data_IF_289103561273
#
_entry.id   IF_289103561273
#
_cell.length_a   1.000
_cell.length_b   1.000
_cell.length_c   1.000
_cell.angle_alpha   90.00
_cell.angle_beta   90.00
_cell.angle_gamma   90.00
#
_symmetry.space_group_name_H-M   'P 1'
#
loop_
_entity.id
_entity.type
_entity.pdbx_description
1 polymer ?
#
# COMPACT_ATOMS: atom_id res chain seq x y z
N UNK A 1 47.36 -30.09 -12.27
CA UNK A 1 47.27 -29.20 -12.41
C UNK A 1 48.38 -27.96 -12.57
N UNK A 2 49.56 -27.94 -12.76
CA UNK A 2 50.87 -28.01 -12.01
C UNK A 2 50.63 -26.23 -11.98
N UNK A 3 50.82 -25.70 -10.46
CA UNK A 3 50.58 -24.20 -10.55
C UNK A 3 52.53 -23.08 -10.93
N UNK A 4 51.46 -22.47 -12.69
CA UNK A 4 52.16 -21.40 -13.38
C UNK A 4 52.86 -20.98 -12.30
N UNK A 5 53.97 -20.30 -11.38
CA UNK A 5 54.62 -19.53 -10.60
C UNK A 5 54.21 -18.12 -11.79
N UNK A 6 53.91 -17.04 -10.50
CA UNK A 6 53.96 -15.49 -11.39
C UNK A 6 54.77 -15.09 -12.09
N UNK A 7 56.08 -15.69 -11.15
CA UNK A 7 57.17 -15.47 -11.87
C UNK A 7 57.73 -15.68 -13.32
N UNK A 8 57.08 -16.70 -13.75
CA UNK A 8 57.30 -17.63 -15.18
C UNK A 8 56.32 -17.00 -16.18
N UNK A 9 55.28 -16.97 -15.31
CA UNK A 9 53.86 -16.00 -15.83
C UNK A 9 54.23 -14.80 -17.19
N UNK A 10 54.67 -14.14 -15.68
CA UNK A 10 55.45 -12.46 -15.87
C UNK A 10 56.86 -12.61 -17.19
N UNK A 11 57.42 -13.84 -17.00
CA UNK A 11 58.87 -13.87 -18.18
C UNK A 11 58.69 -14.29 -19.17
N UNK A 12 57.70 -15.04 -19.24
CA UNK A 12 56.68 -15.22 -21.06
C UNK A 12 56.20 -14.47 -21.57
N UNK A 13 55.55 -13.68 -20.67
CA UNK A 13 54.56 -12.78 -21.24
C UNK A 13 55.82 -11.23 -21.48
N UNK A 14 56.45 -11.06 -20.86
CA UNK A 14 57.39 -10.04 -21.31
C UNK A 14 58.80 -10.36 -22.48
N UNK A 15 58.78 -12.04 -22.69
CA UNK A 15 59.74 -12.29 -23.72
C UNK A 15 58.62 -12.57 -24.63
N UNK A 16 57.31 -12.26 -24.64
CA UNK A 16 56.74 -12.37 -25.93
C UNK A 16 56.32 -10.55 -26.58
N UNK A 17 56.38 -10.04 -25.32
CA UNK A 17 56.15 -8.08 -25.76
C UNK A 17 57.66 -7.99 -26.37
N UNK A 18 58.97 -8.39 -25.67
CA UNK A 18 60.15 -8.20 -26.42
C UNK A 18 59.94 -8.21 -27.85
N UNK A 19 59.62 -9.93 -28.33
CA UNK A 19 59.80 -9.99 -29.75
C UNK A 19 59.02 -9.33 -31.00
N UNK A 20 57.38 -9.24 -30.01
CA UNK A 20 56.92 -8.12 -30.91
C UNK A 20 57.05 -6.74 -31.22
N UNK A 21 57.39 -6.04 -30.23
CA UNK A 21 58.95 -4.86 -30.65
C UNK A 21 59.87 -5.16 -31.20
N UNK A 22 60.14 -6.32 -31.61
CA UNK A 22 61.84 -6.39 -32.01
C UNK A 22 61.08 -6.29 -33.57
N UNK A 23 60.29 -7.17 -33.91
CA UNK A 23 59.47 -7.03 -34.99
C UNK A 23 59.16 -5.53 -36.11
N UNK A 24 58.50 -4.71 -34.97
CA UNK A 24 59.13 -3.41 -35.45
C UNK A 24 60.11 -2.46 -35.50
N UNK A 25 61.32 -3.25 -35.22
CA UNK A 25 62.53 -2.16 -35.74
C UNK A 25 63.31 -1.75 -34.05
N UNK A 26 62.33 -1.68 -32.78
CA UNK A 26 63.26 -1.27 -31.97
C UNK A 26 64.34 -2.12 -31.46
N UNK A 27 65.31 -1.18 -30.99
CA UNK A 27 66.47 -1.80 -30.13
C UNK A 27 66.00 -1.78 -29.18
N UNK A 28 66.42 -2.67 -27.78
CA UNK A 28 66.14 -3.02 -26.92
C UNK A 28 66.87 -1.95 -25.82
N UNK A 29 67.92 -1.10 -26.12
CA UNK A 29 68.85 -0.39 -25.50
C UNK A 29 68.60 1.69 -25.64
N UNK A 30 67.48 0.98 -26.72
CA UNK A 30 67.43 2.87 -27.31
C UNK A 30 66.44 3.63 -26.14
N UNK A 31 66.78 4.78 -26.17
CA UNK A 31 66.11 5.78 -25.76
C UNK A 31 64.35 5.79 -25.32
N UNK A 32 64.20 5.56 -26.86
CA UNK A 32 62.38 5.50 -26.70
C UNK A 32 61.76 4.28 -26.57
N UNK A 33 62.58 2.87 -26.65
CA UNK A 33 62.13 1.84 -25.77
C UNK A 33 62.19 2.20 -24.56
N UNK A 34 62.95 2.40 -23.93
CA UNK A 34 62.77 2.77 -22.30
C UNK A 34 61.84 3.89 -22.18
N UNK A 35 61.26 4.75 -22.91
CA UNK A 35 59.93 5.77 -23.00
C UNK A 35 59.18 5.19 -23.14
N UNK A 36 58.78 4.14 -24.13
CA UNK A 36 57.81 3.51 -24.26
C UNK A 36 57.62 2.77 -23.14
N UNK A 37 58.53 1.89 -22.57
CA UNK A 37 58.30 0.74 -21.33
C UNK A 37 58.08 1.65 -20.24
N UNK A 38 58.32 2.87 -20.08
CA UNK A 38 58.34 3.42 -18.80
C UNK A 38 56.17 3.55 -18.95
N UNK A 39 55.95 4.10 -20.02
CA UNK A 39 54.77 4.37 -20.15
C UNK A 39 54.18 3.39 -19.99
N UNK A 40 54.15 2.16 -20.62
CA UNK A 40 53.85 0.98 -20.34
C UNK A 40 53.29 0.16 -18.84
N UNK A 41 54.85 0.45 -18.04
CA UNK A 41 55.37 0.14 -16.27
C UNK A 41 54.23 1.33 -15.42
N UNK A 42 54.09 2.26 -15.79
CA UNK A 42 53.09 3.45 -15.03
C UNK A 42 51.50 2.33 -15.64
N UNK A 43 51.15 2.63 -16.75
CA UNK A 43 49.51 2.33 -16.80
C UNK A 43 49.41 0.85 -16.02
N UNK A 44 50.36 -0.07 -15.87
CA UNK A 44 50.33 -1.27 -15.73
C UNK A 44 50.02 -1.26 -14.21
N UNK A 45 50.91 0.16 -13.54
CA UNK A 45 50.95 0.65 -12.31
C UNK A 45 50.07 0.89 -11.73
N UNK A 46 49.20 1.78 -12.45
CA UNK A 46 47.65 2.19 -12.28
C UNK A 46 46.82 1.54 -12.56
N UNK A 47 46.54 0.54 -13.53
CA UNK A 47 45.49 -0.48 -13.61
C UNK A 47 45.84 -1.22 -12.09
N UNK A 48 46.89 -1.85 -11.82
CA UNK A 48 46.92 -2.96 -11.17
C UNK A 48 46.96 -2.20 -9.40
N UNK A 49 46.58 -0.61 -9.11
CA UNK A 49 46.45 0.06 -8.21
C UNK A 49 45.25 0.12 -8.42
N UNK A 50 44.10 -0.05 -9.35
CA UNK A 50 42.83 0.19 -9.32
C UNK A 50 42.29 -1.03 -8.78
N UNK A 51 42.78 -2.05 -9.38
CA UNK A 51 42.56 -3.39 -9.17
C UNK A 51 42.68 -3.89 -7.43
N UNK A 52 43.90 -3.13 -7.07
CA UNK A 52 44.06 -3.53 -5.48
C UNK A 52 43.28 -2.61 -4.30
N UNK A 53 42.79 -1.34 -5.33
CA UNK A 53 41.60 -0.64 -4.33
C UNK A 53 40.23 -1.39 -4.45
N UNK A 54 39.81 -1.51 -5.50
CA UNK A 54 38.67 -2.84 -5.50
C UNK A 54 38.71 -3.98 -4.98
N UNK A 55 39.54 -4.73 -5.03
CA UNK A 55 40.03 -5.68 -3.89
C UNK A 55 40.08 -5.16 -2.28
N UNK A 56 40.65 -4.56 -2.28
CA UNK A 56 40.66 -3.92 -0.79
C UNK A 56 38.90 -3.56 0.01
N UNK A 57 38.15 -2.37 -1.30
CA UNK A 57 37.17 -2.32 -0.79
C UNK A 57 36.08 -3.34 -0.87
N UNK A 58 36.26 -4.54 -1.71
CA UNK A 58 35.30 -5.70 -1.74
C UNK A 58 35.29 -6.50 -0.23
N UNK A 59 36.77 -6.75 0.07
CA UNK A 59 36.97 -7.32 1.59
C UNK A 59 36.77 -6.60 2.51
N UNK A 60 37.39 -5.17 2.95
CA UNK A 60 36.67 -4.37 3.56
C UNK A 60 35.34 -4.32 3.47
N UNK A 61 34.36 -4.27 2.61
CA UNK A 61 32.83 -4.09 2.62
C UNK A 61 31.89 -5.50 2.97
N UNK A 62 32.84 -6.81 2.69
CA UNK A 62 32.41 -8.31 3.09
C UNK A 62 32.63 -8.46 4.81
N UNK A 63 34.08 -8.26 5.22
CA UNK A 63 34.52 -8.13 6.57
C UNK A 63 33.47 -7.06 7.38
N UNK A 64 33.39 -5.88 6.75
CA UNK A 64 32.13 -5.15 7.58
C UNK A 64 30.90 -5.44 7.65
N UNK A 65 30.39 -6.31 6.31
CA UNK A 65 29.18 -7.13 6.71
C UNK A 65 29.47 -8.14 7.82
N UNK A 66 30.12 -8.58 7.33
CA UNK A 66 30.29 -9.91 8.40
C UNK A 66 30.36 -9.50 9.86
N UNK A 67 31.43 -8.75 9.98
CA UNK A 67 31.53 -8.00 11.66
C UNK A 67 30.16 -7.13 12.13
N UNK A 68 29.44 -6.85 11.21
CA UNK A 68 28.10 -5.82 11.59
C UNK A 68 26.90 -6.77 11.81
N UNK A 69 27.08 -7.67 10.82
CA UNK A 69 26.46 -8.89 11.36
C UNK A 69 26.67 -9.37 12.25
N UNK A 70 27.58 -9.89 12.71
CA UNK A 70 27.60 -10.82 14.21
C UNK A 70 27.63 -9.60 15.03
N UNK A 71 27.39 -8.32 15.34
CA UNK A 71 27.63 -7.74 16.43
C UNK A 71 26.09 -6.95 16.65
N UNK A 72 25.53 -6.99 15.37
CA UNK A 72 24.05 -6.10 15.17
C UNK A 72 23.02 -7.15 14.52
N UNK A 73 22.81 -8.36 15.11
CA UNK A 73 22.23 -9.41 14.79
C UNK A 73 21.35 -8.95 15.19
N UNK A 74 20.31 -7.90 14.76
CA UNK A 74 18.61 -7.82 14.79
C UNK A 74 18.76 -6.80 15.99
N UNK A 75 19.41 -5.79 16.19
CA UNK A 75 19.47 -4.65 17.42
C UNK A 75 19.05 -3.54 16.07
N UNK A 76 17.28 -3.57 15.86
CA UNK A 76 17.13 -2.17 15.95
C UNK A 76 17.56 -1.40 14.70
N UNK A 77 16.97 -0.32 14.64
CA UNK A 77 16.30 0.70 13.17
C UNK A 77 17.93 0.77 12.18
N UNK A 78 18.70 -0.25 12.11
CA UNK A 78 19.59 0.12 11.24
C UNK A 78 19.77 -1.50 10.89
N UNK A 79 19.44 -1.84 10.59
CA UNK A 79 19.40 -3.26 10.17
C UNK A 79 18.55 -3.54 9.15
N UNK A 80 18.60 -2.77 8.44
CA UNK A 80 17.60 -2.79 6.82
C UNK A 80 17.23 -4.30 6.17
N UNK A 81 18.25 -5.47 6.69
CA UNK A 81 17.86 -6.47 5.92
C UNK A 81 16.94 -7.44 7.06
N UNK A 82 16.52 -6.75 8.36
CA UNK A 82 15.90 -7.36 9.40
C UNK A 82 14.46 -6.80 9.44
N UNK A 83 13.25 -7.98 9.97
CA UNK A 83 12.08 -7.41 9.82
C UNK A 83 11.59 -7.92 11.17
N UNK A 84 11.53 -6.94 12.20
CA UNK A 84 10.86 -6.97 13.28
C UNK A 84 9.24 -8.02 13.25
N UNK A 85 9.72 -9.14 13.65
CA UNK A 85 8.02 -9.87 13.82
C UNK A 85 7.14 -10.21 14.75
N UNK A 86 8.23 -10.13 16.37
CA UNK A 86 6.93 -9.63 17.24
C UNK A 86 8.28 -9.32 18.55
N UNK A 87 8.28 -8.25 19.34
CA UNK A 87 9.19 -7.96 20.61
C UNK A 87 10.69 -8.13 20.08
N UNK A 88 11.48 -8.90 20.65
CA UNK A 88 12.45 -9.63 20.65
C UNK A 88 13.07 -10.64 19.54
N UNK A 89 11.81 -10.89 18.88
CA UNK A 89 11.47 -11.95 17.97
C UNK A 89 12.05 -11.09 16.10
N UNK A 90 13.15 -11.23 15.69
CA UNK A 90 12.98 -10.86 14.35
C UNK A 90 13.37 -12.23 12.83
N UNK A 91 12.99 -11.54 12.36
CA UNK A 91 13.55 -12.61 11.10
C UNK A 91 14.44 -11.76 10.15
N UNK A 92 15.78 -12.41 10.18
CA UNK A 92 17.18 -12.03 9.53
C UNK A 92 16.98 -12.52 8.13
N UNK A 93 17.04 -11.45 7.04
CA UNK A 93 17.25 -11.85 5.66
C UNK A 93 18.68 -11.39 5.18
N UNK A 94 19.03 -12.86 4.83
CA UNK A 94 20.67 -12.66 4.41
C UNK A 94 20.24 -12.43 2.42
N UNK A 95 20.85 -11.75 1.20
CA UNK A 95 20.98 -11.75 0.86
C UNK A 95 20.99 -12.64 -0.41
N UNK A 96 22.12 -14.25 0.42
CA UNK A 96 21.81 -15.31 -0.76
C UNK A 96 20.56 -15.93 -0.31
N UNK A 97 19.75 -15.57 0.23
CA UNK A 97 18.35 -16.24 0.33
C UNK A 97 18.31 -17.45 1.46
N UNK A 98 19.18 -17.13 2.15
CA UNK A 98 19.29 -18.20 4.04
C UNK A 98 19.22 -17.16 4.87
N UNK A 99 17.97 -16.56 5.19
CA UNK A 99 17.42 -15.79 6.16
C UNK A 99 17.30 -17.01 7.31
N UNK A 100 17.09 -16.81 8.55
CA UNK A 100 16.82 -17.07 9.45
C UNK A 100 16.06 -16.25 10.89
N UNK A 101 14.93 -16.96 11.36
CA UNK A 101 14.41 -16.13 12.64
C UNK A 101 15.11 -16.54 14.04
N UNK A 102 15.26 -15.42 14.68
CA UNK A 102 16.17 -15.49 15.67
C UNK A 102 15.33 -14.72 16.73
N UNK A 103 15.46 -15.07 18.32
CA UNK A 103 15.84 -13.97 19.27
C UNK A 103 17.03 -13.25 19.46
N UNK A 104 16.58 -12.08 19.59
CA UNK A 104 18.05 -11.06 19.29
C UNK A 104 18.30 -10.35 20.77
N UNK A 105 17.42 -10.96 21.54
CA UNK A 105 18.48 -10.56 22.85
C UNK A 105 19.17 -11.60 23.44
N UNK A 106 18.45 -13.03 23.12
CA UNK A 106 19.33 -14.76 23.31
C UNK A 106 20.08 -14.68 22.49
N UNK A 107 20.14 -14.38 21.19
CA UNK A 107 21.11 -14.58 19.73
C UNK A 107 20.51 -16.07 19.35
N UNK A 108 19.61 -16.96 20.05
CA UNK A 108 19.05 -17.84 19.83
C UNK A 108 18.58 -18.10 18.33
N UNK A 109 18.84 -19.15 17.62
CA UNK A 109 17.82 -19.24 16.03
C UNK A 109 17.01 -20.45 15.93
N UNK A 110 15.88 -19.87 15.88
CA UNK A 110 14.74 -20.91 15.90
C UNK A 110 14.71 -21.61 14.58
N UNK A 111 14.71 -20.73 13.49
CA UNK A 111 14.44 -21.39 11.88
C UNK A 111 15.85 -20.97 11.06
N UNK A 112 15.94 -21.65 10.13
CA UNK A 112 16.97 -21.62 9.37
C UNK A 112 16.79 -21.85 8.10
N UNK A 113 17.66 -20.79 6.87
CA UNK A 113 17.23 -21.45 5.06
C UNK A 113 15.97 -20.57 4.81
N UNK A 114 15.49 -20.12 5.68
CA UNK A 114 14.13 -18.90 5.73
C UNK A 114 14.29 -18.19 4.40
N UNK A 115 13.46 -18.13 3.20
CA UNK A 115 13.77 -17.36 2.18
C UNK A 115 12.49 -16.45 2.29
N UNK A 116 11.43 -16.63 2.94
CA UNK A 116 10.30 -15.29 3.25
C UNK A 116 9.20 -15.27 4.13
N UNK A 117 8.92 -14.54 4.67
CA UNK A 117 7.77 -14.47 6.06
C UNK A 117 6.86 -13.80 5.61
N UNK A 118 5.31 -13.80 5.96
CA UNK A 118 4.48 -13.03 5.71
C UNK A 118 4.70 -12.12 6.69
N UNK A 119 3.85 -10.89 6.25
CA UNK A 119 3.89 -9.68 7.33
C UNK A 119 3.27 -10.21 8.72
N UNK A 120 3.34 -9.95 9.61
CA UNK A 120 3.29 -10.17 11.03
C UNK A 120 1.86 -9.41 11.24
N UNK A 121 0.95 -10.01 10.82
CA UNK A 121 -0.40 -9.19 11.31
C UNK A 121 -0.98 -9.07 12.67
N UNK A 122 -1.69 -8.29 13.02
CA UNK A 122 -1.46 -8.03 14.81
C UNK A 122 -2.27 -9.08 15.59
N UNK A 123 -3.65 -9.61 15.08
CA UNK A 123 -4.32 -10.41 16.37
C UNK A 123 -3.75 -12.13 16.41
N UNK A 124 -3.04 -12.88 15.28
CA UNK A 124 -2.66 -14.35 14.89
C UNK A 124 -1.47 -14.17 15.52
N UNK A 125 -1.21 -15.39 16.52
CA UNK A 125 -0.08 -15.97 16.79
C UNK A 125 0.99 -16.60 16.20
N UNK A 126 0.81 -16.78 14.52
CA UNK A 126 1.52 -17.66 13.93
C UNK A 126 1.70 -16.73 12.45
N UNK A 127 3.05 -16.67 12.04
CA UNK A 127 3.27 -16.12 10.91
C UNK A 127 3.69 -16.95 10.13
N UNK A 128 3.43 -16.90 8.99
CA UNK A 128 3.79 -17.54 8.09
C UNK A 128 5.05 -17.38 7.26
N UNK A 129 6.06 -18.82 7.09
CA UNK A 129 6.94 -18.70 6.03
C UNK A 129 7.61 -19.69 5.44
N UNK A 130 8.53 -19.71 4.24
CA UNK A 130 9.03 -20.09 3.19
C UNK A 130 10.52 -20.46 3.63
N UNK A 131 10.70 -22.20 3.24
CA UNK A 131 11.85 -22.63 3.01
C UNK A 131 12.67 -22.08 1.70
N UNK A 132 11.66 -21.92 0.96
CA UNK A 132 11.68 -21.76 -0.78
C UNK A 132 11.45 -22.93 -1.52
N UNK A 133 11.15 -23.94 -0.87
CA UNK A 133 10.34 -25.11 -1.66
C UNK A 133 8.99 -25.36 -0.79
N UNK A 134 8.36 -25.26 0.49
CA UNK A 134 7.68 -25.23 0.76
C UNK A 134 7.05 -24.24 1.92
N UNK A 135 5.87 -24.49 2.53
CA UNK A 135 5.52 -23.01 3.52
C UNK A 135 5.14 -23.74 4.87
N UNK A 136 5.29 -23.41 5.38
CA UNK A 136 5.32 -23.94 7.40
C UNK A 136 4.80 -22.41 8.13
N UNK A 137 4.58 -22.36 9.57
CA UNK A 137 4.36 -21.72 10.58
C UNK A 137 5.16 -21.79 11.48
N UNK A 138 5.46 -20.31 12.20
CA UNK A 138 6.35 -20.23 13.49
C UNK A 138 5.34 -19.18 14.34
N UNK A 139 5.92 -19.25 15.78
CA UNK A 139 5.09 -18.54 16.67
C UNK A 139 5.76 -17.16 16.40
N UNK A 140 5.16 -16.37 16.24
CA UNK A 140 5.27 -14.66 16.31
C UNK A 140 6.02 -14.18 17.94
N UNK A 141 5.35 -14.91 18.90
CA UNK A 141 5.98 -14.58 20.70
C UNK A 141 6.90 -15.76 20.74
N UNK A 142 7.41 -16.83 20.46
CA UNK A 142 8.76 -17.20 20.46
C UNK A 142 9.64 -17.69 19.70
N UNK A 143 9.22 -17.35 18.33
CA UNK A 143 9.86 -17.43 17.21
C UNK A 143 10.21 -19.24 17.15
N UNK A 144 9.51 -19.91 17.66
CA UNK A 144 9.92 -21.21 17.15
C UNK A 144 9.24 -21.84 15.96
N UNK A 145 9.63 -22.81 15.39
CA UNK A 145 8.61 -23.74 14.18
C UNK A 145 7.97 -24.01 15.23
N UNK A 146 6.16 -24.07 14.64
CA UNK A 146 4.92 -24.86 15.05
C UNK A 146 4.67 -25.69 14.03
N UNK A 147 4.86 -25.36 13.01
CA UNK A 147 4.45 -26.43 11.70
C UNK A 147 5.53 -26.27 10.75
N UNK A 148 6.39 -26.93 10.69
CA UNK A 148 7.11 -27.80 9.73
C UNK A 148 6.57 -27.22 8.18
N UNK A 149 7.36 -26.71 7.43
CA UNK A 149 7.30 -26.39 6.35
C UNK A 149 6.87 -27.81 5.08
N UNK A 150 5.42 -28.27 5.19
CA UNK A 150 5.08 -29.08 4.12
C UNK A 150 4.06 -28.37 3.24
N UNK A 151 3.53 -27.54 2.88
CA UNK A 151 2.65 -27.34 1.99
C UNK A 151 3.17 -26.71 0.72
N UNK A 152 2.53 -26.59 -0.31
CA UNK A 152 3.01 -26.02 -1.32
C UNK A 152 2.72 -24.36 -1.40
N UNK A 153 1.60 -24.24 -0.92
CA UNK A 153 0.94 -23.32 -1.30
C UNK A 153 0.44 -23.06 0.60
N UNK A 154 0.72 -21.61 1.33
CA UNK A 154 0.03 -21.42 2.85
C UNK A 154 0.18 -19.85 2.83
N UNK A 155 -1.13 -19.40 3.53
CA UNK A 155 -1.31 -18.33 3.67
C UNK A 155 -1.38 -17.53 5.12
N UNK A 156 -1.95 -16.34 5.26
CA UNK A 156 -1.86 -15.96 7.05
C UNK A 156 -2.87 -16.97 7.49
N UNK A 157 -2.70 -16.64 9.20
CA UNK A 157 -3.65 -16.74 9.59
C UNK A 157 -4.58 -16.15 10.27
N UNK A 158 -5.91 -16.08 9.80
CA UNK A 158 -6.78 -14.76 10.70
C UNK A 158 -8.10 -15.15 11.48
N UNK A 159 -8.55 -15.05 11.69
CA UNK A 159 -9.69 -16.06 13.06
C UNK A 159 -9.10 -16.91 13.51
N UNK A 160 -7.90 -17.64 13.78
CA UNK A 160 -7.74 -18.19 14.38
C UNK A 160 -7.52 -19.71 13.34
N UNK A 161 -7.67 -19.37 11.95
CA UNK A 161 -7.18 -20.22 10.36
C UNK A 161 -7.06 -20.07 9.15
N UNK A 162 -6.00 -20.97 8.53
CA UNK A 162 -5.52 -20.50 8.05
C UNK A 162 -5.49 -21.35 6.77
N UNK A 163 -5.58 -20.94 5.16
CA UNK A 163 -5.59 -21.96 4.05
C UNK A 163 -4.61 -22.31 3.65
N UNK A 164 -4.23 -23.35 3.53
CA UNK A 164 -3.36 -24.32 2.68
C UNK A 164 -3.37 -25.27 1.42
N UNK A 165 -2.39 -25.35 1.00
CA UNK A 165 -2.73 -25.93 -0.75
C UNK A 165 -1.82 -27.45 -0.07
N UNK A 166 -2.92 -28.45 0.40
CA UNK A 166 -1.86 -29.68 0.25
C UNK A 166 -1.66 -30.49 -0.73
N UNK A 167 -1.24 -30.51 -1.92
CA UNK A 167 -1.03 -31.29 -2.95
C UNK A 167 -2.64 -31.00 -3.83
N UNK A 168 -2.26 -29.84 -4.01
CA UNK A 168 -3.46 -28.94 -4.92
C UNK A 168 -5.17 -28.91 -4.49
N UNK A 169 -5.20 -29.29 -3.34
CA UNK A 169 -6.32 -28.87 -2.96
C UNK A 169 -6.10 -28.35 -1.38
N UNK A 170 -7.07 -27.45 -1.45
CA UNK A 170 -7.26 -26.21 -0.20
C UNK A 170 -7.76 -26.90 0.84
N UNK A 171 -6.92 -26.49 1.96
CA UNK A 171 -7.61 -26.79 3.18
C UNK A 171 -7.02 -25.77 4.15
N UNK A 172 -8.20 -25.79 5.21
CA UNK A 172 -8.29 -25.01 6.44
C UNK A 172 -7.57 -25.67 8.01
N UNK A 173 -6.59 -24.97 8.21
CA UNK A 173 -5.93 -25.63 9.71
C UNK A 173 -6.23 -24.67 10.94
N UNK A 174 -6.40 -24.95 11.83
CA UNK A 174 -6.14 -24.16 13.21
C UNK A 174 -4.37 -23.96 13.87
N UNK A 175 -4.44 -23.53 14.53
CA UNK A 175 -3.14 -22.97 14.89
C UNK A 175 -2.41 -23.91 15.66
N UNK A 176 -2.51 -25.30 15.46
CA UNK A 176 -1.89 -26.68 15.86
C UNK A 176 -1.36 -27.46 14.47
N UNK A 177 -2.10 -26.96 13.50
CA UNK A 177 -1.75 -27.67 11.81
C UNK A 177 -2.84 -28.45 12.02
N UNK A 178 -3.53 -28.65 12.91
CA UNK A 178 -4.95 -30.18 12.36
C UNK A 178 -6.22 -29.39 11.23
N UNK A 179 -5.94 -29.90 10.69
CA UNK A 179 -7.72 -30.00 9.34
C UNK A 179 -8.64 -29.77 10.01
N UNK A 180 -9.24 -28.88 10.03
CA UNK A 180 -10.92 -28.29 10.92
C UNK A 180 -11.84 -28.22 9.30
N UNK A 181 -11.16 -27.62 8.08
CA UNK A 181 -12.22 -27.73 7.03
C UNK A 181 -11.70 -28.36 6.02
N UNK A 182 -12.48 -29.37 5.07
CA UNK A 182 -11.89 -29.71 4.01
C UNK A 182 -13.09 -29.78 3.22
N UNK A 183 -13.31 -29.19 2.02
CA UNK A 183 -14.54 -29.06 1.29
C UNK A 183 -13.95 -29.27 -0.39
N UNK A 184 -12.68 -29.97 -0.41
CA UNK A 184 -12.32 -30.39 -2.09
C UNK A 184 -12.56 -29.36 -2.75
N UNK A 185 -12.10 -28.09 -2.52
CA UNK A 185 -11.66 -26.74 -2.83
C UNK A 185 -10.54 -26.91 -4.11
N UNK A 186 -9.94 -26.86 -5.32
CA UNK A 186 -8.72 -27.06 -6.06
C UNK A 186 -8.03 -25.49 -5.68
N UNK A 187 -6.80 -25.75 -5.27
CA UNK A 187 -6.19 -24.66 -5.51
C UNK A 187 -5.66 -24.10 -7.22
N UNK A 188 -6.17 -22.96 -7.03
CA UNK A 188 -5.80 -21.91 -8.79
C UNK A 188 -4.90 -21.21 -7.95
N UNK A 189 -3.69 -21.04 -9.00
CA UNK A 189 -2.87 -20.39 -9.17
C UNK A 189 -2.52 -18.68 -9.36
N UNK A 190 -3.91 -18.36 -10.09
CA UNK A 190 -4.10 -17.26 -9.88
C UNK A 190 -4.97 -16.57 -8.56
N UNK A 191 -5.23 -17.46 -7.78
CA UNK A 191 -6.36 -17.13 -6.38
C UNK A 191 -5.16 -16.40 -5.49
N UNK A 192 -5.69 -14.96 -4.98
CA UNK A 192 -5.26 -14.66 -3.63
C UNK A 192 -5.14 -15.43 -2.23
N UNK A 193 -5.62 -16.56 -2.65
CA UNK A 193 -5.65 -17.68 -1.28
C UNK A 193 -7.01 -17.15 -0.33
N UNK A 194 -7.53 -17.70 0.62
CA UNK A 194 -8.64 -17.64 1.48
C UNK A 194 -8.11 -17.40 2.71
N UNK A 195 -8.51 -16.46 3.30
CA UNK A 195 -8.89 -15.55 4.18
C UNK A 195 -9.93 -15.41 5.30
N UNK A 196 -9.68 -16.02 6.56
CA UNK A 196 -10.90 -15.29 7.39
C UNK A 196 -10.82 -13.84 7.84
N UNK A 197 -11.72 -13.36 7.61
CA UNK A 197 -12.02 -11.60 8.47
C UNK A 197 -13.17 -11.70 8.84
N UNK A 198 -13.97 -11.07 10.12
CA UNK A 198 -14.70 -11.26 10.74
C UNK A 198 -15.75 -12.69 11.16
N UNK A 199 -14.86 -13.78 11.29
CA UNK A 199 -15.50 -15.69 10.84
C UNK A 199 -16.25 -16.10 9.63
N UNK A 200 -15.91 -15.28 8.48
CA UNK A 200 -16.12 -15.66 7.47
C UNK A 200 -15.06 -15.21 6.36
N UNK A 201 -15.25 -16.72 5.51
CA UNK A 201 -13.82 -16.64 3.98
C UNK A 201 -14.82 -16.17 2.87
N UNK A 202 -14.51 -15.65 1.69
CA UNK A 202 -15.11 -15.68 0.30
C UNK A 202 -14.46 -16.64 -0.59
N UNK A 203 -15.45 -17.82 -0.48
CA UNK A 203 -14.67 -18.54 -1.60
C UNK A 203 -15.48 -18.49 -2.94
N UNK A 204 -15.00 -19.43 -4.00
CA UNK A 204 -15.01 -19.59 -5.31
C UNK A 204 -15.16 -20.55 -5.69
N UNK A 205 -15.79 -20.54 -7.12
CA UNK A 205 -16.06 -21.89 -8.06
C UNK A 205 -14.89 -22.34 -8.78
N UNK A 206 -14.24 -23.20 -9.35
CA UNK A 206 -13.29 -23.90 -9.73
C UNK A 206 -13.00 -23.16 -10.83
N UNK A 207 -13.56 -22.63 -11.70
CA UNK A 207 -13.85 -21.52 -12.65
C UNK A 207 -13.46 -20.21 -12.17
N UNK A 208 -13.43 -19.88 -11.11
CA UNK A 208 -13.87 -18.33 -10.06
C UNK A 208 -14.52 -17.41 -11.13
N UNK A 209 -15.68 -17.99 -11.50
CA UNK A 209 -17.09 -16.90 -11.92
C UNK A 209 -17.85 -16.10 -10.91
N UNK A 210 -17.94 -17.22 -9.89
CA UNK A 210 -18.86 -16.97 -8.53
C UNK A 210 -18.14 -17.45 -7.72
N UNK A 211 -18.71 -16.47 -6.55
CA UNK A 211 -18.07 -16.84 -4.83
C UNK A 211 -19.41 -16.57 -4.03
N UNK A 212 -18.98 -17.18 -3.02
CA UNK A 212 -20.08 -17.64 -1.87
C UNK A 212 -19.02 -17.15 -0.78
N UNK A 213 -19.72 -17.14 0.57
CA UNK A 213 -19.65 -16.79 1.98
C UNK A 213 -19.66 -17.60 2.85
N UNK A 214 -18.53 -18.43 3.26
CA UNK A 214 -18.22 -19.37 4.23
C UNK A 214 -17.71 -18.89 5.39
N UNK A 215 -18.59 -19.99 6.20
CA UNK A 215 -18.07 -19.75 8.12
C UNK A 215 -16.79 -20.08 8.66
N UNK A 216 -16.61 -19.80 9.59
CA UNK A 216 -15.58 -20.82 10.21
C UNK A 216 -15.46 -22.16 10.98
N UNK A 217 -17.15 -22.45 10.55
CA UNK A 217 -17.16 -24.22 10.27
C UNK A 217 -16.98 -24.78 9.05
N UNK A 218 -17.06 -24.23 7.84
CA UNK A 218 -17.05 -24.61 6.94
C UNK A 218 -18.29 -24.59 6.27
N UNK A 219 -19.33 -23.94 6.70
CA UNK A 219 -20.81 -24.10 6.37
C UNK A 219 -21.12 -22.61 5.41
N UNK A 220 -21.32 -23.35 3.99
CA UNK A 220 -21.80 -22.10 3.31
C UNK A 220 -22.76 -21.39 3.88
N UNK A 221 -22.37 -19.51 4.31
CA UNK A 221 -23.96 -18.53 4.92
C UNK A 221 -24.38 -17.79 3.53
N UNK A 222 -23.53 -17.58 2.21
CA UNK A 222 -24.08 -17.53 1.29
C UNK A 222 -23.50 -18.36 0.33
N UNK A 223 -24.35 -18.64 -1.10
CA UNK A 223 -23.85 -20.15 -1.63
C UNK A 223 -23.05 -19.05 -2.85
N UNK A 224 -22.71 -20.07 -3.94
CA UNK A 224 -21.67 -20.03 -5.23
C UNK A 224 -22.56 -19.19 -5.87
N UNK A 225 -23.08 -17.78 -5.54
CA UNK A 225 -24.04 -17.34 -7.26
C UNK A 225 -23.45 -15.84 -6.80
N UNK A 226 -22.54 -15.32 -6.38
CA UNK A 226 -22.48 -13.92 -6.56
C UNK A 226 -21.35 -13.83 -7.56
N UNK A 227 -21.09 -12.17 -8.27
CA UNK A 227 -19.74 -11.92 -9.03
C UNK A 227 -18.77 -11.66 -8.32
N UNK A 228 -18.93 -10.81 -6.92
CA UNK A 228 -18.05 -9.81 -5.48
C UNK A 228 -18.99 -10.37 -4.67
N UNK A 229 -17.71 -10.39 -3.55
CA UNK A 229 -17.96 -10.37 -2.19
C UNK A 229 -17.23 -9.92 -1.61
N UNK A 230 -17.40 -8.28 -1.28
CA UNK A 230 -16.44 -7.52 -0.42
C UNK A 230 -17.02 -6.77 1.20
N UNK A 231 -16.33 -7.22 2.05
CA UNK A 231 -15.89 -6.92 3.04
C UNK A 231 -15.83 -5.18 3.29
N UNK A 232 -16.98 -4.56 3.82
CA UNK A 232 -16.26 -2.94 3.79
C UNK A 232 -15.30 -2.45 5.21
N UNK A 233 -14.79 -3.03 5.47
CA UNK A 233 -13.49 -2.99 6.73
C UNK A 233 -13.83 -2.15 7.97
N UNK A 234 -14.30 -1.01 8.22
CA UNK A 234 -14.72 -0.29 9.15
C UNK A 234 -15.91 -0.60 9.61
N UNK A 235 -17.12 -1.32 9.34
CA UNK A 235 -18.00 -1.15 9.73
C UNK A 235 -18.55 -2.54 9.79
N UNK A 236 -17.90 -3.76 9.30
CA UNK A 236 -18.53 -4.95 9.27
C UNK A 236 -19.26 -5.79 8.77
N UNK A 237 -19.52 -4.76 7.28
CA UNK A 237 -20.76 -5.02 6.61
C UNK A 237 -19.83 -5.54 5.32
N UNK A 238 -20.52 -6.02 4.46
CA UNK A 238 -20.56 -6.83 3.29
C UNK A 238 -21.25 -6.09 2.00
N UNK A 239 -20.31 -5.98 0.90
CA UNK A 239 -20.69 -5.09 -0.35
C UNK A 239 -20.84 -7.08 -0.92
N UNK A 240 -21.99 -7.27 -1.56
CA UNK A 240 -22.70 -7.91 -2.46
C UNK A 240 -23.11 -7.78 -3.98
N UNK A 241 -22.57 -8.62 -5.18
CA UNK A 241 -22.77 -8.36 -6.27
C UNK A 241 -23.33 -9.50 -7.26
N UNK A 242 -24.97 -9.46 -7.47
CA UNK A 242 -24.77 -10.57 -8.33
C UNK A 242 -25.75 -10.14 -9.70
N UNK A 243 -24.89 -10.58 -10.46
CA UNK A 243 -25.44 -9.65 -12.11
C UNK A 243 -24.65 -8.50 -11.97
N UNK A 244 -26.40 -7.71 -12.22
CA UNK A 244 -26.33 -6.51 -12.04
C UNK A 244 -26.62 -5.54 -10.97
N UNK A 245 -26.98 -6.21 -9.66
CA UNK A 245 -27.64 -6.25 -8.74
C UNK A 245 -26.22 -5.76 -7.80
N UNK A 246 -26.61 -5.03 -7.12
CA UNK A 246 -25.50 -4.70 -5.77
C UNK A 246 -26.38 -4.80 -4.62
N UNK A 247 -25.76 -5.18 -3.31
CA UNK A 247 -26.52 -4.87 -1.96
C UNK A 247 -25.51 -4.79 -1.02
N UNK A 248 -26.40 -4.56 0.08
CA UNK A 248 -25.08 -4.12 1.42
C UNK A 248 -26.05 -5.69 2.28
N UNK A 249 -24.94 -5.97 3.24
CA UNK A 249 -25.55 -7.30 4.04
C UNK A 249 -24.42 -6.72 5.57
N UNK A 250 -25.21 -7.18 6.45
CA UNK A 250 -24.70 -6.86 7.71
C UNK A 250 -23.63 -7.60 8.24
N UNK A 251 -23.06 -7.59 9.64
CA UNK A 251 -21.95 -8.36 10.28
C UNK A 251 -22.89 -10.38 10.68
N UNK A 252 -23.95 -10.34 10.27
CA UNK A 252 -25.31 -10.83 10.59
C UNK A 252 -25.55 -11.49 9.23
N UNK A 253 -25.46 -11.07 8.43
CA UNK A 253 -25.21 -11.46 6.61
C UNK A 253 -26.83 -11.07 6.58
N UNK A 254 -27.79 -10.53 7.12
CA UNK A 254 -29.45 -9.66 7.13
C UNK A 254 -28.89 -8.21 5.93
N UNK A 255 -29.57 -8.49 5.15
CA UNK A 255 -29.85 -7.30 4.27
C UNK A 255 -29.82 -5.80 4.59
N UNK A 256 -28.85 -4.94 4.73
CA UNK A 256 -29.21 -3.58 5.31
C UNK A 256 -29.61 -2.95 4.16
N UNK A 257 -28.94 -2.83 3.21
CA UNK A 257 -29.44 -2.83 1.41
C UNK A 257 -29.56 -3.95 0.41
N UNK A 258 -31.10 -4.37 0.40
CA UNK A 258 -31.27 -5.24 -0.26
C UNK A 258 -30.83 -4.95 -1.89
N UNK A 259 -30.80 -6.15 -2.69
CA UNK A 259 -30.35 -6.35 -4.00
C UNK A 259 -30.75 -5.35 -4.79
N UNK A 260 -30.45 -4.71 -5.71
CA UNK A 260 -31.07 -3.39 -6.41
C UNK A 260 -29.83 -3.34 -7.77
N UNK A 261 -30.69 -3.08 -9.01
CA UNK A 261 -29.83 -2.88 -10.11
C UNK A 261 -29.49 -1.22 -9.75
N UNK A 262 -28.13 -1.02 -9.54
CA UNK A 262 -27.78 0.22 -9.56
C UNK A 262 -25.96 0.50 -10.35
N UNK A 263 -25.65 1.37 -10.52
CA UNK A 263 -24.96 1.43 -11.01
C UNK A 263 -22.99 1.54 -9.90
N UNK A 264 -23.10 1.48 -8.81
CA UNK A 264 -22.48 0.84 -7.38
C UNK A 264 -22.73 1.68 -6.88
N UNK A 265 -22.82 0.70 -5.26
CA UNK A 265 -22.71 0.93 -3.87
C UNK A 265 -21.88 1.26 -2.88
N UNK A 266 -21.28 1.69 -2.17
CA UNK A 266 -20.42 2.55 -1.29
C UNK A 266 -20.76 2.50 0.05
N UNK A 267 -20.01 2.48 0.93
CA UNK A 267 -19.97 2.53 2.42
C UNK A 267 -18.89 3.77 2.49
N UNK A 268 -18.94 4.60 3.10
CA UNK A 268 -18.15 5.90 3.09
C UNK A 268 -19.07 6.96 4.63
N UNK A 269 -18.38 7.48 5.21
CA UNK A 269 -18.49 8.74 6.21
C UNK A 269 -19.74 7.87 7.47
N UNK A 270 -19.85 6.58 7.49
CA UNK A 270 -21.16 6.38 8.04
C UNK A 270 -21.92 6.50 7.34
N UNK A 271 -22.21 6.27 6.20
CA UNK A 271 -23.66 6.14 5.34
C UNK A 271 -23.21 5.06 4.02
N UNK A 272 -24.70 4.74 3.70
CA UNK A 272 -24.30 4.02 2.35
C UNK A 272 -25.06 4.78 1.45
N UNK A 273 -23.83 4.92 0.31
CA UNK A 273 -24.41 5.55 -1.33
C UNK A 273 -24.39 4.66 -2.38
N UNK A 274 -25.79 5.56 -2.87
CA UNK A 274 -26.01 4.10 -3.86
C UNK A 274 -26.16 4.98 -5.17
N UNK A 275 -25.13 4.35 -6.13
CA UNK A 275 -25.13 5.70 -7.50
C UNK A 275 -26.00 4.69 -8.58
N UNK A 276 -27.05 5.35 -9.18
CA UNK A 276 -28.51 4.56 -9.34
C UNK A 276 -27.75 4.94 -11.50
N UNK A 277 -28.05 4.01 -12.50
CA UNK A 277 -28.25 3.58 -13.55
C UNK A 277 -28.48 5.36 -14.17
N UNK A 278 -29.52 5.53 -13.59
CA UNK A 278 -29.57 6.79 -14.29
C UNK A 278 -28.25 8.20 -13.59
N UNK A 279 -27.64 7.61 -12.84
CA UNK A 279 -26.67 9.28 -12.41
C UNK A 279 -27.43 9.60 -10.88
N UNK A 280 -28.25 9.06 -10.59
CA UNK A 280 -28.78 9.67 -9.32
C UNK A 280 -28.09 9.30 -8.31
N UNK A 281 -28.02 9.93 -6.94
CA UNK A 281 -27.29 9.33 -5.40
C UNK A 281 -28.76 9.02 -4.70
N UNK A 282 -28.59 7.98 -4.25
CA UNK A 282 -29.30 7.71 -3.08
C UNK A 282 -28.14 7.54 -2.13
N UNK A 283 -28.51 8.28 -0.34
CA UNK A 283 -28.04 7.89 0.76
C UNK A 283 -28.95 7.42 1.84
N UNK A 284 -28.31 6.26 2.39
CA UNK A 284 -29.06 5.57 3.49
C UNK A 284 -27.96 5.02 4.54
N UNK A 285 -28.50 5.39 6.15
CA UNK A 285 -27.62 5.14 6.93
C UNK A 285 -27.46 3.74 7.14
N UNK A 286 -26.21 3.69 8.31
CA UNK A 286 -25.62 2.09 8.32
C UNK A 286 -26.80 0.61 8.80
N UNK A 287 -28.10 1.41 8.97
CA UNK A 287 -29.56 0.82 9.16
C UNK A 287 -30.42 0.24 7.90
N UNK A 288 -29.92 1.29 7.15
CA UNK A 288 -30.73 0.85 5.79
C UNK A 288 -31.78 1.78 5.71
N UNK A 289 -32.46 2.80 6.51
CA UNK A 289 -32.60 3.84 6.11
C UNK A 289 -32.20 4.86 5.31
N UNK A 290 -33.21 4.83 4.03
CA UNK A 290 -33.10 6.10 3.07
C UNK A 290 -33.23 7.30 4.14
N UNK A 291 -32.02 7.82 3.86
CA UNK A 291 -31.48 9.44 4.36
C UNK A 291 -32.65 10.05 3.13
N UNK A 292 -32.81 10.06 2.22
CA UNK A 292 -33.06 11.07 1.18
C UNK A 292 -34.51 10.06 0.79
N UNK A 293 -35.39 11.42 0.75
CA UNK A 293 -37.08 11.31 0.35
C UNK A 293 -37.06 11.69 -1.16
N UNK A 294 -36.28 11.38 -1.67
CA UNK A 294 -35.42 11.52 -3.31
C UNK A 294 -34.33 11.46 -3.75
N UNK A 295 -34.18 10.99 -4.79
CA UNK A 295 -33.10 11.48 -5.87
C UNK A 295 -32.52 12.63 -5.78
N UNK A 296 -30.88 12.36 -5.35
CA UNK A 296 -30.17 13.60 -5.64
C UNK A 296 -28.62 13.28 -6.65
N UNK A 297 -28.18 14.48 -7.43
CA UNK A 297 -27.32 13.95 -8.15
C UNK A 297 -25.81 14.34 -7.88
N UNK A 298 -25.84 15.22 -6.75
CA UNK A 298 -24.48 16.01 -6.14
C UNK A 298 -25.00 16.54 -4.85
N UNK A 299 -24.05 16.76 -3.81
CA UNK A 299 -24.09 17.51 -2.46
C UNK A 299 -22.82 18.49 -2.84
N UNK A 300 -23.02 19.76 -2.50
CA UNK A 300 -22.01 20.84 -2.49
C UNK A 300 -21.65 21.15 -0.83
N UNK A 301 -20.53 21.47 -0.38
CA UNK A 301 -20.39 22.30 0.89
C UNK A 301 -20.39 23.68 0.76
N UNK A 302 -20.66 24.51 1.13
CA UNK A 302 -21.23 25.78 1.25
C UNK A 302 -20.29 26.20 1.83
N UNK A 303 -19.59 27.48 1.96
CA UNK A 303 -18.32 27.95 2.49
C UNK A 303 -18.59 29.70 2.40
N UNK A 304 -18.54 30.27 3.71
CA UNK A 304 -18.34 31.46 3.64
C UNK A 304 -17.90 32.74 4.09
N UNK A 305 -17.53 33.44 3.52
CA UNK A 305 -16.30 34.35 4.63
C UNK A 305 -16.40 35.06 5.82
N UNK A 306 -16.11 34.73 6.79
CA UNK A 306 -16.48 35.83 8.11
C UNK A 306 -15.84 37.20 8.09
N UNK A 307 -16.65 37.98 8.46
CA UNK A 307 -16.06 39.04 8.98
C UNK A 307 -15.16 39.59 9.44
N UNK A 308 -14.21 38.72 10.14
CA UNK A 308 -12.80 38.57 10.89
C UNK A 308 -12.33 39.59 9.56
N UNK A 309 -10.99 40.12 9.42
CA UNK A 309 -10.17 40.61 9.01
C UNK A 309 -8.69 39.94 9.50
N UNK A 310 -8.14 39.01 9.11
CA UNK A 310 -6.60 38.61 9.13
C UNK A 310 -5.87 38.68 8.27
N UNK A 311 -4.61 38.70 8.97
CA UNK A 311 -3.44 39.55 8.26
C UNK A 311 -2.35 38.33 7.82
N UNK A 312 -1.72 37.86 6.67
CA UNK A 312 -0.55 36.99 6.64
C UNK A 312 0.38 37.90 5.35
N UNK A 313 2.01 37.23 6.12
CA UNK A 313 2.73 37.80 5.83
C UNK A 313 2.69 36.62 4.15
N UNK A 314 3.11 37.21 3.17
CA UNK A 314 3.46 36.65 1.84
C UNK A 314 4.65 37.37 1.64
N UNK A 315 5.48 36.43 0.32
CA UNK A 315 6.56 36.93 -0.16
C UNK A 315 6.22 37.17 -1.34
N UNK A 316 6.36 38.43 -2.08
CA UNK A 316 5.92 38.22 -3.38
C UNK A 316 7.17 38.97 -4.41
N UNK A 317 7.41 38.83 -5.12
CA UNK A 317 8.21 39.43 -6.84
C UNK A 317 8.36 40.68 -6.54
N UNK A 318 9.73 41.25 -6.03
CA UNK A 318 9.45 42.59 -6.50
C UNK A 318 10.50 42.61 -7.81
N UNK A 319 10.65 43.77 -8.92
CA UNK A 319 11.12 44.19 -9.59
C UNK A 319 11.94 44.98 -9.68
N UNK A 320 13.34 44.81 -9.27
CA UNK A 320 14.40 46.42 -9.43
C UNK A 320 15.41 46.63 -10.30
N UNK A 321 15.64 47.64 -10.88
CA UNK A 321 16.08 47.74 -11.88
C UNK A 321 17.62 48.85 -11.15
N UNK A 322 18.64 47.82 -11.45
CA UNK A 322 20.32 47.97 -10.94
C UNK A 322 21.08 47.98 -11.62
N UNK A 323 22.04 49.02 -12.37
CA UNK A 323 23.09 49.33 -13.00
C UNK A 323 22.54 48.46 -14.59
N UNK A 324 21.41 49.16 -14.99
CA UNK A 324 20.47 48.62 -16.43
C UNK A 324 20.06 47.14 -16.31
N UNK A 325 20.40 46.42 -15.34
CA UNK A 325 19.78 45.04 -15.15
C UNK A 325 18.32 44.85 -14.60
N UNK A 326 17.18 43.70 -14.82
CA UNK A 326 16.19 43.50 -14.12
C UNK A 326 16.54 42.89 -12.79
N UNK A 327 16.55 43.21 -12.05
CA UNK A 327 17.00 42.26 -10.49
C UNK A 327 15.56 41.61 -9.76
N UNK A 328 15.08 40.24 -9.70
CA UNK A 328 13.74 39.75 -9.37
C UNK A 328 14.49 39.77 -7.84
N UNK A 329 13.46 40.37 -7.05
CA UNK A 329 13.71 40.20 -5.40
C UNK A 329 12.73 40.08 -4.71
N UNK A 330 12.42 38.38 -4.13
CA UNK A 330 11.59 38.36 -3.03
C UNK A 330 11.24 39.56 -1.75
N UNK A 331 10.07 40.49 -1.96
CA UNK A 331 9.64 41.19 -0.52
C UNK A 331 8.74 40.65 -0.08
N UNK A 332 9.05 41.16 1.64
CA UNK A 332 7.78 40.88 2.56
C UNK A 332 6.44 41.54 2.14
N UNK A 333 5.34 41.20 1.80
CA UNK A 333 4.14 41.48 1.64
C UNK A 333 3.12 41.33 2.75
N UNK A 334 2.55 42.42 3.54
CA UNK A 334 0.95 41.94 4.10
C UNK A 334 -0.19 42.11 3.54
N UNK A 335 -1.14 41.04 3.14
CA UNK A 335 -1.88 41.10 3.02
C UNK A 335 -3.19 40.65 3.87
N UNK A 336 -4.17 41.27 3.47
CA UNK A 336 -5.32 41.11 4.20
C UNK A 336 -5.98 40.11 3.77
N UNK A 337 -7.06 39.37 4.36
CA UNK A 337 -7.71 38.57 3.95
C UNK A 337 -8.94 37.92 4.53
N UNK A 338 -10.29 37.63 4.31
CA UNK A 338 -11.53 36.94 5.20
C UNK A 338 -11.08 35.62 5.32
N UNK A 339 -11.22 34.90 6.37
CA UNK A 339 -11.13 33.48 6.69
C UNK A 339 -12.43 33.15 5.93
N UNK A 340 -12.33 31.42 5.05
CA UNK A 340 -13.13 31.06 5.14
C UNK A 340 -13.54 29.73 5.91
N UNK A 341 -15.11 30.03 5.91
CA UNK A 341 -15.65 29.04 7.32
C UNK A 341 -16.32 28.25 6.35
N UNK A 342 -16.91 26.94 7.36
CA UNK A 342 -18.15 26.04 6.52
C UNK A 342 -19.37 26.54 6.94
N UNK A 343 -20.40 26.46 6.24
CA UNK A 343 -21.97 27.15 6.76
C UNK A 343 -22.08 25.61 7.11
N UNK A 344 -23.26 25.40 8.42
CA UNK A 344 -23.99 24.41 8.85
C UNK A 344 -24.94 23.77 7.81
N UNK A 345 -25.76 24.09 6.76
CA UNK A 345 -26.33 23.46 5.61
C UNK A 345 -25.54 22.89 4.80
N UNK A 346 -25.50 22.19 3.77
CA UNK A 346 -25.07 22.01 2.23
C UNK A 346 -26.11 22.18 1.17
N UNK A 347 -26.01 22.57 0.61
CA UNK A 347 -26.94 22.49 -0.68
C UNK A 347 -26.34 20.89 -1.78
N UNK A 348 -27.58 20.50 -1.97
CA UNK A 348 -27.94 19.26 -2.87
C UNK A 348 -28.34 19.80 -4.33
N UNK A 349 -28.09 18.72 -5.25
CA UNK A 349 -28.83 19.06 -6.31
C UNK A 349 -29.61 17.90 -6.88
N UNK A 350 -30.94 18.31 -7.01
CA UNK A 350 -31.80 17.45 -7.68
C UNK A 350 -31.87 17.00 -9.32
N UNK A 351 -32.20 15.90 -9.62
CA UNK A 351 -32.21 15.44 -11.25
C UNK A 351 -32.50 16.33 -12.07
N UNK A 352 -33.24 17.40 -11.77
CA UNK A 352 -33.39 18.71 -12.81
C UNK A 352 -32.66 19.91 -12.28
N UNK A 353 -31.65 19.57 -12.16
CA UNK A 353 -30.12 20.95 -11.81
C UNK A 353 -30.79 21.73 -10.63
N UNK A 354 -31.70 21.97 -9.89
CA UNK A 354 -32.28 22.87 -8.76
C UNK A 354 -31.48 22.19 -7.75
N UNK A 355 -31.38 23.14 -7.02
CA UNK A 355 -30.33 23.63 -5.44
C UNK A 355 -31.85 23.18 -4.32
N UNK A 356 -31.56 22.61 -3.39
CA UNK A 356 -31.62 22.93 -1.75
C UNK A 356 -31.44 22.47 -0.82
N UNK A 357 -31.67 23.17 0.59
CA UNK A 357 -30.55 22.88 1.55
C UNK A 357 -31.00 21.40 2.12
N UNK A 358 -29.45 20.91 2.90
CA UNK A 358 -29.94 19.77 3.55
C UNK A 358 -28.75 19.89 4.98
N UNK A 359 -29.27 19.46 6.02
CA UNK A 359 -28.05 19.39 7.20
C UNK A 359 -26.87 18.09 6.40
N UNK A 360 -25.65 17.93 7.35
CA UNK A 360 -24.71 17.85 7.12
C UNK A 360 -25.54 15.67 7.23
N UNK A 361 -25.98 15.62 8.16
CA UNK A 361 -26.21 14.23 8.00
C UNK A 361 -27.17 13.88 7.07
N UNK A 362 -28.01 14.43 6.24
CA UNK A 362 -28.31 14.27 4.98
C UNK A 362 -29.94 14.60 5.23
N UNK A 363 -30.52 15.34 6.28
CA UNK A 363 -31.70 15.61 6.07
C UNK A 363 -32.30 17.14 5.36
N UNK A 364 -33.16 16.57 4.41
CA UNK A 364 -33.78 18.33 3.40
C UNK A 364 -34.30 19.00 4.64
N UNK A 365 -33.99 20.20 4.31
CA UNK A 365 -34.32 21.44 5.08
C UNK A 365 -35.27 22.57 4.20
N UNK A 366 -35.04 22.10 2.68
CA UNK A 366 -35.76 22.67 1.74
C UNK A 366 -35.75 21.87 0.61
N UNK A 367 -36.96 22.37 -0.04
CA UNK A 367 -37.10 21.50 -1.21
C UNK A 367 -36.11 22.31 -2.16
N UNK A 368 -36.11 21.56 -3.26
CA UNK A 368 -34.98 22.06 -4.53
C UNK A 368 -35.18 22.97 -5.56
N UNK A 369 -35.37 24.16 -4.93
CA UNK A 369 -36.28 25.46 -5.71
C UNK A 369 -35.39 26.15 -6.21
N UNK A 370 -34.28 26.79 -5.79
CA UNK A 370 -33.06 27.53 -6.18
C UNK A 370 -32.08 26.71 -7.59
N UNK A 371 -31.88 27.80 -8.37
CA UNK A 371 -31.07 27.90 -9.41
C UNK A 371 -29.64 27.65 -8.41
N UNK A 372 -29.38 28.43 -7.38
CA UNK A 372 -28.19 28.95 -7.06
C UNK A 372 -28.25 28.84 -5.27
N UNK A 373 -27.72 28.39 -4.65
CA UNK A 373 -27.35 28.42 -3.26
C UNK A 373 -25.80 29.36 -2.72
N UNK A 374 -25.92 30.04 -1.64
CA UNK A 374 -24.21 31.07 -1.53
C UNK A 374 -24.52 30.98 0.33
N UNK A 375 -23.49 30.39 0.99
CA UNK A 375 -23.77 30.65 2.04
C UNK A 375 -23.33 32.11 2.33
N UNK A 376 -24.23 32.80 2.89
CA UNK A 376 -24.17 34.45 3.77
C UNK A 376 -23.03 34.01 5.21
N UNK A 377 -23.20 33.28 6.26
CA UNK A 377 -23.05 33.19 7.05
C UNK A 377 -23.23 31.93 7.21
N UNK A 378 -22.50 31.32 8.83
CA UNK A 378 -23.22 29.95 9.03
C UNK A 378 -24.37 29.51 9.22
N UNK A 379 -25.23 30.47 9.28
CA UNK A 379 -26.90 29.88 9.03
C UNK A 379 -27.61 30.67 8.48
N UNK A 380 -27.22 31.65 7.60
CA UNK A 380 -27.74 32.06 6.36
C UNK A 380 -27.33 31.91 5.34
N UNK A 381 -28.53 31.75 4.45
CA UNK A 381 -28.30 31.04 2.62
C UNK A 381 -28.44 32.26 1.73
N UNK A 382 -28.02 32.80 0.63
CA UNK A 382 -28.74 33.47 -0.42
C UNK A 382 -29.14 32.84 -1.26
N UNK A 383 -30.48 32.38 -1.74
CA UNK A 383 -30.76 31.88 -2.78
C UNK A 383 -31.58 32.08 -3.99
N UNK A 384 -31.26 32.09 -4.94
CA UNK A 384 -31.51 32.43 -6.28
C UNK A 384 -32.74 31.47 -6.63
N UNK A 385 -33.63 32.13 -7.01
CA UNK A 385 -34.60 31.49 -7.99
C UNK A 385 -34.93 31.46 -9.49
N UNK A 386 -35.51 30.42 -9.88
CA UNK A 386 -35.43 30.57 -11.26
C UNK A 386 -36.18 31.80 -12.29
N UNK A 387 -37.03 32.70 -11.26
CA UNK A 387 -37.18 34.01 -11.52
C UNK A 387 -35.82 34.93 -11.39
N UNK A 388 -34.97 34.48 -11.06
CA UNK A 388 -33.74 35.58 -10.63
C UNK A 388 -34.03 36.37 -9.67
N UNK A 389 -34.51 35.96 -9.02
CA UNK A 389 -35.55 36.89 -7.37
C UNK A 389 -34.30 36.06 -6.25
N UNK A 390 -33.71 36.97 -5.68
CA UNK A 390 -32.78 36.41 -4.62
C UNK A 390 -33.20 36.61 -3.06
N UNK A 391 -33.47 35.23 -2.16
CA UNK A 391 -33.75 35.35 -0.82
C UNK A 391 -33.26 35.23 -0.05
N UNK A 392 -33.29 35.24 1.33
CA UNK A 392 -32.68 34.96 1.70
C UNK A 392 -33.05 34.01 3.18
N UNK A 393 -32.38 32.68 3.05
CA UNK A 393 -32.96 31.54 4.33
C UNK A 393 -32.11 31.67 4.95
N UNK A 394 -32.88 31.10 6.14
CA UNK A 394 -32.17 30.96 7.47
C UNK A 394 -31.63 29.43 7.36
N UNK A 395 -31.22 28.67 8.38
CA UNK A 395 -31.03 27.55 8.23
C UNK A 395 -31.82 26.14 9.00
N UNK A 396 -33.25 27.11 9.16
CA UNK A 396 -34.32 26.08 9.35
C UNK A 396 -35.20 26.05 7.80
N UNK A 397 -34.88 26.74 6.89
CA UNK A 397 -35.44 26.73 5.63
C UNK A 397 -36.98 27.69 5.50
N UNK A 398 -36.28 28.64 6.64
CA UNK A 398 -37.42 30.21 6.37
C UNK A 398 -36.64 31.16 5.88
N UNK A 399 -37.45 31.66 4.74
CA UNK A 399 -37.24 33.16 4.08
C UNK A 399 -37.42 34.22 5.09
N UNK A 400 -36.11 34.78 5.39
CA UNK A 400 -35.82 35.97 6.28
C UNK A 400 -35.66 37.46 5.61
N UNK A 401 -35.78 37.20 3.99
CA UNK A 401 -35.80 38.44 3.33
C UNK A 401 -35.76 38.07 1.70
#
# INVERSE_FOLDING_TARGET
>A
MKKISAKLFFTVMWRGLCQAFGLFGYKRDGKFAKCVWGLFATSAAIVMSFIAIALIYAVGNNAYRWYYGQQHHCKGEYCWANTCVSGDIYFHNHEAGKGYICNVRTGEKFAKDVKWIAEPTGKDSLVCFSDGKKRGYFSKNTGKVVIEPKYDHAWIFSDGLASVDDGGHIKFIDATGKVVIDKNMRFNPNMEGYVFHGGYCVVYTDERELCGLMDSTGKMVLPLEYNSIDQANDYGMWRIQKGKEYGILDSEMKPVVPLMECSSIYISDGTIDVTMLDHTLCKYDLDGTLIYDFYITSIRTLEYEKDEILYRRTMVEDVEVVDDEYVTKEVPQVESYHPQAVARLRAYVAGDGYEGLMTAGGHKVTMPLYWNIEALDHDLYLCSTRSGDKLIVNGKGEIVE
#
